data_IF_955822641501
#
_entry.id   IF_955822641501
#
_cell.length_a   1.000
_cell.length_b   1.000
_cell.length_c   1.000
_cell.angle_alpha   90.00
_cell.angle_beta   90.00
_cell.angle_gamma   90.00
#
_symmetry.space_group_name_H-M   'P 1'
#
loop_
_entity.id
_entity.type
_entity.pdbx_description
1 polymer ?
#
# COMPACT_ATOMS: atom_id res chain seq x y z
N UNK A 1 -23.48 62.36 -11.81
CA UNK A 1 -23.98 63.14 -13.49
C UNK A 1 -25.42 63.51 -13.36
N UNK A 2 -25.38 64.36 -13.75
CA UNK A 2 -26.85 65.01 -14.27
C UNK A 2 -28.27 64.79 -14.13
N UNK A 3 -28.45 65.58 -13.30
CA UNK A 3 -29.69 65.71 -12.88
C UNK A 3 -31.54 65.61 -13.73
N UNK A 4 -32.01 64.58 -13.47
CA UNK A 4 -33.56 64.88 -13.82
C UNK A 4 -34.60 65.07 -12.63
N UNK A 5 -35.29 67.09 -13.07
CA UNK A 5 -35.57 67.56 -12.67
C UNK A 5 -37.39 67.76 -12.59
N UNK A 6 -37.73 66.35 -12.56
CA UNK A 6 -39.03 66.01 -12.14
C UNK A 6 -39.21 65.34 -10.81
N UNK A 7 -39.59 66.41 -9.98
CA UNK A 7 -40.56 66.10 -8.91
C UNK A 7 -40.04 64.66 -7.83
N UNK A 8 -39.62 65.10 -6.75
CA UNK A 8 -39.60 64.03 -5.69
C UNK A 8 -38.43 63.97 -4.54
N UNK A 9 -38.27 64.98 -3.91
CA UNK A 9 -37.53 64.72 -2.62
C UNK A 9 -35.64 64.65 -2.80
N UNK A 10 -34.94 65.86 -3.05
CA UNK A 10 -33.80 66.76 -1.86
C UNK A 10 -33.19 65.30 -1.22
N UNK A 11 -31.98 65.40 -1.29
CA UNK A 11 -30.94 65.04 -0.76
C UNK A 11 -30.32 66.08 -0.57
N UNK A 12 -29.70 66.55 0.80
CA UNK A 12 -28.94 67.22 0.83
C UNK A 12 -27.46 67.22 2.21
N UNK A 13 -26.34 66.99 1.91
CA UNK A 13 -25.21 67.02 2.71
C UNK A 13 -25.18 67.56 4.36
N UNK A 14 -24.73 66.73 4.71
CA UNK A 14 -23.70 66.73 5.96
C UNK A 14 -23.66 68.51 7.19
N UNK A 15 -24.49 68.29 8.46
CA UNK A 15 -23.06 69.20 9.50
C UNK A 15 -23.08 68.14 10.61
N UNK A 16 -22.14 67.88 11.31
CA UNK A 16 -21.69 66.87 12.17
C UNK A 16 -22.28 67.85 13.85
N UNK A 17 -22.53 67.01 14.42
CA UNK A 17 -23.43 68.29 15.83
C UNK A 17 -22.42 66.32 16.75
N UNK A 18 -21.43 66.55 17.23
CA UNK A 18 -21.10 65.67 17.86
C UNK A 18 -21.83 65.74 20.07
N UNK A 19 -22.98 65.01 19.88
CA UNK A 19 -23.21 64.25 21.57
C UNK A 19 -22.58 63.46 21.77
N UNK A 20 -21.84 63.04 22.53
CA UNK A 20 -21.09 61.83 23.34
C UNK A 20 -22.53 61.15 24.29
N UNK A 21 -23.01 59.91 23.68
CA UNK A 21 -23.71 59.22 24.36
C UNK A 21 -22.92 58.13 24.57
N UNK A 22 -22.71 57.47 26.38
CA UNK A 22 -22.11 56.53 27.05
C UNK A 22 -22.21 55.29 25.56
N UNK A 23 -21.20 54.66 25.42
CA UNK A 23 -20.93 53.59 24.79
C UNK A 23 -21.28 52.19 25.56
N UNK A 24 -22.73 51.25 25.32
CA UNK A 24 -22.66 50.28 25.49
C UNK A 24 -21.42 49.40 25.93
N UNK A 25 -21.37 48.10 27.09
CA UNK A 25 -20.58 47.70 27.31
C UNK A 25 -20.20 46.79 25.94
N UNK A 26 -18.58 46.36 25.41
CA UNK A 26 -18.28 46.05 24.72
C UNK A 26 -18.93 44.68 24.61
N UNK A 27 -19.42 44.00 23.56
CA UNK A 27 -19.71 43.00 23.43
C UNK A 27 -17.98 42.23 23.03
N UNK A 28 -18.17 40.75 23.93
CA UNK A 28 -16.89 40.43 23.50
C UNK A 28 -17.15 39.76 22.01
N UNK A 29 -15.91 39.82 21.60
CA UNK A 29 -15.42 38.98 20.12
C UNK A 29 -16.03 37.79 20.10
N UNK A 30 -17.03 37.96 19.05
CA UNK A 30 -17.42 36.35 18.55
C UNK A 30 -16.32 35.34 18.77
N UNK A 31 -16.57 33.73 19.19
CA UNK A 31 -15.99 33.00 19.43
C UNK A 31 -15.66 32.80 18.09
N UNK A 32 -14.02 32.99 17.90
CA UNK A 32 -13.52 32.55 16.63
C UNK A 32 -13.86 30.95 16.12
N UNK A 33 -14.76 30.77 15.46
CA UNK A 33 -15.22 29.58 14.81
C UNK A 33 -13.87 29.15 14.33
N UNK A 34 -13.94 27.95 15.29
CA UNK A 34 -12.56 26.81 14.80
C UNK A 34 -12.41 26.93 13.34
N UNK A 35 -11.14 27.36 13.03
CA UNK A 35 -11.30 26.61 11.31
C UNK A 35 -11.89 25.79 11.08
N UNK A 36 -12.29 24.91 10.00
CA UNK A 36 -12.80 24.37 9.45
C UNK A 36 -11.78 22.95 9.25
N UNK A 37 -11.93 21.86 10.10
CA UNK A 37 -10.86 20.79 10.09
C UNK A 37 -10.27 20.59 8.62
N UNK A 38 -8.79 20.83 9.30
CA UNK A 38 -7.87 20.40 7.86
C UNK A 38 -8.26 19.59 7.49
N UNK A 39 -9.16 18.95 6.41
CA UNK A 39 -9.63 17.48 5.66
C UNK A 39 -8.24 16.66 6.34
N UNK A 40 -8.83 15.43 7.08
CA UNK A 40 -7.61 14.54 7.06
C UNK A 40 -6.76 14.43 5.94
N UNK A 41 -5.63 14.10 5.45
CA UNK A 41 -5.01 13.63 4.60
C UNK A 41 -5.60 12.06 3.95
N UNK A 42 -5.97 12.04 2.96
CA UNK A 42 -6.51 10.65 2.38
C UNK A 42 -5.92 9.41 2.97
N UNK A 43 -6.45 8.76 4.14
CA UNK A 43 -5.90 7.24 4.48
C UNK A 43 -4.84 6.70 3.53
N UNK A 44 -3.74 6.10 3.41
CA UNK A 44 -2.93 5.37 2.56
C UNK A 44 -2.47 4.34 3.16
N UNK A 45 -2.71 3.45 2.39
CA UNK A 45 -1.63 1.99 2.59
C UNK A 45 -0.64 1.82 1.70
N UNK A 46 0.68 1.51 2.29
CA UNK A 46 1.98 0.58 1.83
C UNK A 46 1.57 -0.58 0.80
N UNK A 47 1.88 -0.63 -0.23
CA UNK A 47 1.64 -2.11 -0.80
C UNK A 47 2.80 -2.38 -1.82
N UNK A 48 3.71 -3.26 -2.26
CA UNK A 48 4.53 -4.18 -2.33
C UNK A 48 3.72 -3.91 -4.20
N UNK A 49 4.34 -3.29 -5.20
CA UNK A 49 4.15 -3.25 -6.90
C UNK A 49 4.24 -4.50 -7.11
N UNK A 50 3.71 -5.73 -7.81
CA UNK A 50 3.54 -6.43 -8.38
C UNK A 50 3.39 -6.22 -9.56
N UNK A 51 4.07 -7.05 -10.87
CA UNK A 51 3.88 -6.67 -12.19
C UNK A 51 4.21 -7.94 -13.03
N UNK A 52 2.67 -8.23 -13.81
CA UNK A 52 2.94 -9.50 -14.41
C UNK A 52 2.68 -9.81 -15.47
N UNK A 53 2.76 -10.65 -16.49
CA UNK A 53 2.45 -10.68 -17.94
C UNK A 53 1.71 -11.95 -18.33
N UNK A 54 0.38 -12.42 -17.43
CA UNK A 54 0.05 -14.03 -17.05
C UNK A 54 0.98 -14.50 -16.04
N UNK A 55 1.16 -15.44 -16.35
CA UNK A 55 2.12 -16.32 -15.13
C UNK A 55 3.52 -15.80 -14.61
N UNK A 56 4.17 -14.70 -16.19
CA UNK A 56 5.51 -13.99 -16.03
C UNK A 56 5.73 -12.80 -14.91
N UNK A 57 6.89 -12.88 -13.68
CA UNK A 57 6.83 -11.79 -12.90
C UNK A 57 7.53 -10.86 -13.70
N UNK A 58 7.41 -9.33 -13.98
CA UNK A 58 8.54 -8.59 -14.47
C UNK A 58 9.09 -7.91 -12.83
N UNK A 59 10.17 -7.89 -13.66
CA UNK A 59 11.50 -6.80 -12.76
C UNK A 59 10.92 -5.39 -12.85
N UNK A 60 11.36 -4.62 -12.22
CA UNK A 60 12.12 -3.08 -12.14
C UNK A 60 12.20 -2.79 -13.61
N UNK A 61 13.25 -3.43 -14.13
CA UNK A 61 14.36 -3.18 -15.67
C UNK A 61 13.18 -3.71 -16.87
N UNK A 62 11.99 -4.49 -16.79
CA UNK A 62 10.97 -4.84 -17.88
C UNK A 62 10.01 -3.95 -17.72
N UNK A 63 9.41 -3.05 -16.54
CA UNK A 63 8.26 -2.79 -16.36
C UNK A 63 8.50 -1.74 -15.23
N UNK A 64 7.39 -0.48 -15.13
CA UNK A 64 7.91 0.64 -14.41
C UNK A 64 5.83 1.43 -14.80
N UNK A 65 5.50 1.63 -13.06
CA UNK A 65 3.97 2.83 -13.32
C UNK A 65 4.25 4.09 -13.34
N UNK A 66 4.13 4.84 -14.16
CA UNK A 66 3.69 6.17 -13.93
C UNK A 66 2.42 6.22 -13.38
N UNK A 67 3.01 7.17 -12.23
CA UNK A 67 1.62 8.15 -11.83
C UNK A 67 1.50 9.49 -12.49
N UNK A 68 0.58 9.92 -12.97
CA UNK A 68 0.32 11.49 -12.83
C UNK A 68 -0.85 12.40 -12.71
N UNK A 69 -0.78 13.46 -12.64
CA UNK A 69 -2.37 13.87 -12.12
C UNK A 69 -2.81 14.83 -13.35
N UNK A 70 -4.23 14.28 -13.98
CA UNK A 70 -4.35 14.77 -15.30
C UNK A 70 -6.12 14.80 -15.23
N UNK A 71 -6.87 16.43 -15.02
CA UNK A 71 -8.01 16.70 -15.15
C UNK A 71 -8.51 16.53 -13.48
N UNK A 72 -7.39 16.62 -12.57
CA UNK A 72 -7.73 17.00 -11.16
C UNK A 72 -8.25 15.35 -10.40
N UNK A 73 -7.57 14.73 -11.30
CA UNK A 73 -7.48 12.85 -10.91
C UNK A 73 -6.31 12.40 -11.13
N UNK A 74 -6.18 11.02 -10.25
CA UNK A 74 -4.43 10.45 -10.38
C UNK A 74 -5.15 9.37 -11.79
N UNK A 75 -3.91 9.51 -12.43
CA UNK A 75 -4.17 8.62 -13.66
C UNK A 75 -2.87 7.66 -13.56
N UNK A 76 -2.82 6.30 -14.35
CA UNK A 76 -1.69 5.54 -14.10
C UNK A 76 -1.30 4.91 -15.24
N UNK A 77 -0.18 4.75 -15.96
CA UNK A 77 0.35 4.18 -17.34
C UNK A 77 1.74 3.00 -16.81
N UNK A 78 0.99 1.44 -17.20
CA UNK A 78 2.84 0.66 -17.03
C UNK A 78 3.26 1.11 -18.16
N UNK A 79 4.43 1.20 -18.71
CA UNK A 79 5.21 0.42 -19.92
C UNK A 79 6.25 -0.51 -19.38
N UNK A 80 6.24 -1.42 -20.22
CA UNK A 80 6.59 -2.32 -20.83
C UNK A 80 7.64 -2.67 -21.41
N UNK A 81 9.38 -3.07 -21.43
CA UNK A 81 9.89 -3.14 -21.91
C UNK A 81 10.90 -4.72 -22.38
N UNK A 82 10.59 -4.73 -23.64
CA UNK A 82 10.82 -5.83 -24.16
C UNK A 82 12.16 -6.31 -24.11
N UNK A 83 12.63 -7.67 -23.70
CA UNK A 83 13.67 -8.60 -23.00
C UNK A 83 14.61 -8.48 -24.49
N UNK A 84 14.58 -8.20 -25.24
CA UNK A 84 15.52 -8.54 -26.77
C UNK A 84 15.35 -7.55 -27.60
N UNK A 85 16.51 -7.08 -28.36
CA UNK A 85 16.32 -6.11 -29.66
C UNK A 85 15.63 -6.68 -31.16
N UNK A 86 14.79 -5.35 -31.22
CA UNK A 86 14.82 -4.25 -30.59
C UNK A 86 13.50 -4.30 -29.65
N UNK A 87 14.52 -3.32 -28.77
CA UNK A 87 13.87 -2.94 -27.83
C UNK A 87 12.33 -2.10 -28.31
N UNK A 88 11.44 -3.20 -28.14
CA UNK A 88 10.13 -2.69 -27.68
C UNK A 88 9.43 -2.18 -26.92
N UNK A 89 8.73 -0.96 -26.64
CA UNK A 89 8.09 -0.54 -25.44
C UNK A 89 6.67 -0.64 -25.83
N UNK A 90 6.29 -1.21 -24.77
CA UNK A 90 4.77 -1.22 -24.51
C UNK A 90 4.03 -0.71 -23.58
N UNK A 91 2.83 0.34 -24.48
CA UNK A 91 1.98 0.99 -22.91
C UNK A 91 0.74 0.83 -22.68
N UNK A 92 0.72 0.15 -21.12
CA UNK A 92 -0.87 0.20 -20.84
C UNK A 92 -1.98 0.99 -19.88
N UNK A 93 -2.98 1.08 -20.67
CA UNK A 93 -3.82 2.13 -19.18
C UNK A 93 -4.30 1.21 -17.95
N UNK A 94 -4.25 2.07 -17.25
CA UNK A 94 -4.77 1.45 -15.91
C UNK A 94 -5.88 2.21 -15.25
N UNK A 95 -6.67 1.94 -15.54
CA UNK A 95 -7.99 2.84 -14.68
C UNK A 95 -9.14 1.74 -14.60
N UNK A 96 -9.62 1.48 -13.44
CA UNK A 96 -9.28 2.01 -11.97
C UNK A 96 -7.43 1.15 -11.51
N UNK A 97 -7.18 2.00 -10.70
CA UNK A 97 -6.04 1.42 -9.99
C UNK A 97 -6.35 -0.14 -9.37
N UNK A 98 -6.06 -0.80 -9.07
CA UNK A 98 -6.90 -1.93 -8.19
C UNK A 98 -6.60 -1.65 -6.75
N UNK A 99 -7.68 -2.43 -6.11
CA UNK A 99 -6.80 -2.38 -4.55
C UNK A 99 -5.82 -3.45 -4.12
N UNK A 100 -4.88 -3.15 -3.53
CA UNK A 100 -3.86 -4.24 -2.61
C UNK A 100 -4.43 -5.24 -2.20
N UNK A 101 -4.23 -6.53 -2.43
CA UNK A 101 -4.18 -7.88 -1.51
C UNK A 101 -3.50 -8.38 -0.42
N UNK A 102 -3.74 -7.92 0.61
CA UNK A 102 -2.49 -9.04 1.60
C UNK A 102 -1.31 -7.73 1.42
N UNK A 103 -1.59 -6.51 1.14
CA UNK A 103 -0.42 -5.56 1.03
C UNK A 103 0.25 -5.67 -0.16
N UNK A 104 0.10 -6.17 -1.02
CA UNK A 104 0.38 -6.31 -2.65
C UNK A 104 -0.50 -6.44 -3.70
N UNK A 105 -0.19 -5.03 -4.59
CA UNK A 105 -0.85 -4.63 -5.35
C UNK A 105 -0.16 -5.08 -6.55
N UNK A 106 -0.98 -5.89 -7.42
CA UNK A 106 -1.07 -7.06 -8.06
C UNK A 106 -1.60 -6.23 -9.61
N UNK A 107 -0.48 -6.43 -10.44
CA UNK A 107 -0.99 -5.76 -12.18
C UNK A 107 -0.86 -6.54 -12.97
N UNK A 108 -1.83 -7.41 -14.28
CA UNK A 108 -1.60 -8.18 -14.79
C UNK A 108 -1.42 -7.50 -16.28
N UNK A 109 -0.44 -7.41 -17.04
CA UNK A 109 -0.47 -6.27 -18.21
C UNK A 109 -1.49 -7.43 -19.21
N UNK A 110 -1.53 -8.69 -19.32
CA UNK A 110 -2.56 -9.46 -20.20
C UNK A 110 -4.29 -9.09 -20.00
N UNK A 111 -4.45 -8.30 -18.88
CA UNK A 111 -6.11 -7.65 -18.82
C UNK A 111 -6.28 -6.75 -19.37
N UNK A 112 -4.62 -6.13 -19.55
CA UNK A 112 -4.82 -4.50 -19.73
C UNK A 112 -4.74 -4.34 -21.47
N UNK A 113 -5.77 -3.08 -21.89
CA UNK A 113 -5.75 -2.67 -22.91
C UNK A 113 -4.06 -1.64 -23.16
N UNK A 114 -3.47 -2.24 -24.84
CA UNK A 114 -2.45 -1.47 -24.94
C UNK A 114 -2.72 0.10 -25.40
N UNK A 115 -1.91 0.82 -25.08
CA UNK A 115 -2.30 2.60 -25.65
C UNK A 115 -1.02 2.69 -26.54
N UNK A 116 -1.05 3.85 -27.59
CA UNK A 116 -0.34 4.11 -28.12
C UNK A 116 -0.30 6.03 -27.63
N UNK A 117 0.78 6.10 -26.58
CA UNK A 117 1.12 7.32 -26.31
C UNK A 117 1.16 8.80 -26.86
N UNK A 118 1.48 8.66 -28.40
CA UNK A 118 1.41 9.49 -29.58
C UNK A 118 -0.48 10.39 -29.95
N UNK A 119 -1.08 9.42 -29.49
CA UNK A 119 -2.52 9.01 -29.91
C UNK A 119 -3.34 9.91 -28.30
N UNK A 120 -2.03 10.34 -27.52
CA UNK A 120 -3.03 11.22 -26.12
C UNK A 120 -2.88 12.73 -26.42
N UNK A 121 -4.13 13.35 -25.86
CA UNK A 121 -4.07 14.95 -26.16
C UNK A 121 -2.57 15.61 -25.52
N UNK A 122 -2.67 16.57 -25.99
CA UNK A 122 -1.40 17.40 -26.23
C UNK A 122 -1.12 17.78 -24.10
N UNK A 123 -2.21 18.05 -23.43
CA UNK A 123 -2.36 18.34 -22.54
C UNK A 123 -1.78 16.95 -21.63
N UNK A 124 -2.70 16.14 -21.78
CA UNK A 124 -2.28 14.80 -21.07
C UNK A 124 -0.95 13.87 -21.62
N UNK A 125 -0.22 14.18 -22.62
CA UNK A 125 0.95 14.22 -22.67
C UNK A 125 2.29 15.12 -21.91
N UNK A 126 1.65 16.52 -21.55
CA UNK A 126 2.43 16.99 -20.80
C UNK A 126 1.76 17.14 -19.30
N UNK A 127 1.08 16.54 -18.97
CA UNK A 127 1.33 16.34 -17.63
C UNK A 127 1.78 14.67 -17.68
N UNK A 128 1.58 13.48 -18.14
CA UNK A 128 2.88 12.42 -18.24
C UNK A 128 4.24 13.17 -18.23
N UNK A 129 4.27 14.21 -18.90
CA UNK A 129 5.81 14.09 -18.59
C UNK A 129 6.52 14.82 -17.61
N UNK A 130 5.53 15.37 -16.25
CA UNK A 130 5.54 15.37 -14.78
C UNK A 130 5.04 14.14 -14.21
N UNK A 131 5.24 12.83 -14.47
CA UNK A 131 4.99 11.44 -13.80
C UNK A 131 5.77 11.54 -13.00
N UNK A 132 5.79 10.43 -11.51
CA UNK A 132 5.83 9.65 -10.96
C UNK A 132 6.32 8.20 -11.38
N UNK A 133 7.81 7.54 -11.53
CA UNK A 133 7.99 6.26 -12.07
C UNK A 133 7.94 5.51 -10.50
N UNK A 134 6.94 4.47 -10.48
CA UNK A 134 7.13 3.09 -9.57
C UNK A 134 7.68 2.08 -10.13
N UNK A 135 8.79 1.24 -9.85
CA UNK A 135 9.38 0.79 -10.16
C UNK A 135 8.79 -1.11 -9.77
N UNK A 136 8.68 -2.48 -10.84
CA UNK A 136 8.21 -3.31 -9.86
C UNK A 136 8.64 -3.90 -8.62
N UNK A 137 8.24 -3.96 -7.95
CA UNK A 137 9.23 -4.79 -6.69
C UNK A 137 9.24 -3.54 -5.67
N UNK A 138 8.82 -2.36 -5.82
CA UNK A 138 9.45 -1.25 -4.95
C UNK A 138 7.40 -1.17 -3.95
N UNK A 139 7.89 -0.92 -2.71
CA UNK A 139 6.98 -0.09 -2.00
C UNK A 139 6.21 1.14 -2.39
N UNK A 140 5.24 1.19 -2.68
CA UNK A 140 4.08 2.39 -3.13
C UNK A 140 2.97 2.71 -2.07
N UNK A 141 2.56 4.09 -2.06
CA UNK A 141 1.97 4.53 -1.12
C UNK A 141 0.63 4.33 -2.12
N UNK A 142 -0.41 3.51 -1.75
CA UNK A 142 -2.04 3.62 -2.27
C UNK A 142 -3.11 4.43 -1.38
N UNK A 143 -3.97 4.85 -2.44
CA UNK A 143 -4.73 5.46 -1.24
C UNK A 143 -5.74 3.92 -0.69
N UNK A 144 -5.53 4.19 0.93
CA UNK A 144 -6.27 3.44 1.52
C UNK A 144 -7.98 3.52 1.25
N UNK A 145 -8.48 2.13 1.00
CA UNK A 145 -9.86 2.16 1.02
C UNK A 145 -10.55 2.82 2.19
N UNK A 146 -11.52 3.34 2.26
CA UNK A 146 -12.00 4.59 3.41
C UNK A 146 -12.73 3.65 4.40
N UNK A 147 -11.90 3.79 5.70
CA UNK A 147 -12.43 3.03 6.66
C UNK A 147 -13.82 3.06 6.76
N UNK A 148 -14.35 1.34 7.10
CA UNK A 148 -15.44 1.36 6.76
C UNK A 148 -16.39 2.52 7.75
N UNK A 149 -17.43 2.74 7.55
CA UNK A 149 -17.81 4.18 8.06
C UNK A 149 -18.50 3.51 9.32
N UNK A 150 -18.25 4.29 10.47
CA UNK A 150 -18.23 3.94 11.98
C UNK A 150 -19.99 3.56 11.40
N UNK A 151 -20.09 2.55 12.20
CA UNK A 151 -22.12 2.42 11.98
C UNK A 151 -22.69 3.56 12.58
N UNK A 152 -23.98 4.33 12.10
CA UNK A 152 -24.93 5.63 12.73
C UNK A 152 -25.40 4.77 14.30
N UNK A 153 -25.32 5.61 15.01
CA UNK A 153 -26.13 5.65 15.95
C UNK A 153 -27.15 4.75 15.62
N UNK A 154 -27.73 3.48 16.07
CA UNK A 154 -29.21 2.62 16.07
C UNK A 154 -29.98 3.59 16.03
N UNK A 155 -30.40 4.08 14.85
CA UNK A 155 -31.90 4.34 14.95
C UNK A 155 -32.81 3.20 15.09
N UNK A 156 -33.76 3.04 16.46
CA UNK A 156 -34.72 2.00 16.07
C UNK A 156 -35.17 1.33 14.70
N UNK A 157 -34.83 0.17 14.49
CA UNK A 157 -34.88 -0.54 14.01
C UNK A 157 -36.80 -0.34 13.30
N UNK A 158 -36.74 0.23 12.04
CA UNK A 158 -38.08 0.26 11.13
C UNK A 158 -38.23 -0.93 10.05
N UNK A 159 -39.04 -1.70 10.27
CA UNK A 159 -38.85 -3.51 9.64
C UNK A 159 -38.53 -3.65 8.51
N UNK A 160 -37.83 -2.86 7.15
CA UNK A 160 -37.57 -2.14 6.03
C UNK A 160 -37.05 -2.31 5.32
N UNK A 161 -35.59 -2.79 6.02
CA UNK A 161 -34.05 -2.19 5.21
C UNK A 161 -33.33 -3.86 5.42
N UNK A 162 -34.09 -4.87 4.74
CA UNK A 162 -32.58 -5.98 4.55
C UNK A 162 -32.70 -5.92 3.22
N UNK A 163 -31.62 -5.31 2.86
CA UNK A 163 -30.59 -5.25 1.26
C UNK A 163 -30.71 -7.15 0.62
N UNK A 164 -31.10 -7.15 -0.55
CA UNK A 164 -30.61 -8.38 -1.12
C UNK A 164 -29.11 -8.73 -0.74
N UNK A 165 -29.07 -9.69 -1.09
CA UNK A 165 -27.61 -9.99 -1.16
C UNK A 165 -26.40 -9.91 0.30
N UNK A 166 -27.14 -9.40 1.05
CA UNK A 166 -26.51 -9.22 2.72
C UNK A 166 -26.31 -10.03 3.14
N UNK A 167 -25.13 -10.74 3.50
CA UNK A 167 -25.15 -12.37 4.81
C UNK A 167 -26.23 -11.79 6.32
N UNK A 168 -26.83 -12.47 6.55
CA UNK A 168 -27.86 -11.85 7.87
C UNK A 168 -26.89 -12.98 8.55
N UNK A 169 -26.67 -12.92 10.14
CA UNK A 169 -26.47 -13.72 10.48
C UNK A 169 -27.52 -14.32 11.26
N UNK A 170 -27.82 -15.46 10.66
CA UNK A 170 -29.25 -16.42 11.07
C UNK A 170 -29.33 -16.15 12.41
N UNK A 171 -28.94 -16.09 13.59
CA UNK A 171 -29.22 -15.49 14.76
C UNK A 171 -29.93 -14.27 15.37
N UNK A 172 -29.60 -13.31 14.70
CA UNK A 172 -29.42 -12.11 14.34
C UNK A 172 -30.87 -11.84 13.99
N UNK A 173 -31.17 -12.24 12.95
CA UNK A 173 -32.52 -12.93 11.74
C UNK A 173 -33.64 -13.32 12.26
N UNK A 174 -33.46 -14.30 13.00
CA UNK A 174 -34.64 -15.18 14.23
C UNK A 174 -34.99 -14.28 15.19
N UNK A 175 -33.92 -13.43 16.17
CA UNK A 175 -34.73 -12.45 16.84
C UNK A 175 -35.31 -11.51 16.59
N UNK A 176 -34.84 -10.70 14.84
CA UNK A 176 -35.60 -9.71 14.30
C UNK A 176 -36.73 -10.33 13.72
N UNK A 177 -37.52 -11.78 14.05
CA UNK A 177 -38.69 -11.88 13.66
C UNK A 177 -40.34 -11.16 14.38
N UNK A 178 -41.14 -10.82 13.92
CA UNK A 178 -42.34 -9.97 14.79
C UNK A 178 -43.73 -10.57 14.50
N UNK A 179 -44.30 -11.37 14.45
CA UNK A 179 -43.67 -12.03 16.55
C UNK A 179 -42.74 -12.85 16.51
N UNK A 180 -41.83 -12.94 17.40
CA UNK A 180 -41.04 -14.38 17.41
C UNK A 180 -41.66 -15.43 18.08
N UNK A 181 -41.26 -16.28 17.83
CA UNK A 181 -41.90 -17.95 17.59
C UNK A 181 -41.67 -17.95 19.46
N UNK A 182 -42.87 -18.19 19.74
CA UNK A 182 -42.97 -18.38 21.43
C UNK A 182 -42.99 -19.58 21.97
N UNK A 183 -42.42 -20.54 22.39
CA UNK A 183 -42.68 -21.89 22.83
C UNK A 183 -43.87 -22.29 23.59
N UNK A 184 -44.36 -23.48 24.24
CA UNK A 184 -45.69 -23.49 25.09
C UNK A 184 -45.25 -22.37 26.38
N UNK A 185 -44.56 -22.45 26.93
CA UNK A 185 -44.61 -21.29 28.22
C UNK A 185 -44.30 -19.54 27.82
N UNK A 186 -44.86 -19.65 26.42
CA UNK A 186 -45.10 -17.97 26.34
C UNK A 186 -43.51 -17.00 26.24
N UNK A 187 -42.62 -18.12 26.34
CA UNK A 187 -41.32 -17.12 26.39
C UNK A 187 -40.77 -17.28 24.94
N UNK A 188 -39.84 -16.57 24.34
CA UNK A 188 -39.19 -16.20 22.85
C UNK A 188 -38.65 -17.89 23.00
N UNK A 189 -38.89 -18.74 21.80
CA UNK A 189 -38.32 -19.77 21.58
C UNK A 189 -37.08 -19.70 21.19
N UNK A 190 -36.51 -18.26 20.58
CA UNK A 190 -34.83 -18.19 20.26
C UNK A 190 -34.65 -16.83 21.14
N UNK A 191 -33.29 -17.02 22.22
CA UNK A 191 -32.98 -16.42 23.05
C UNK A 191 -31.54 -15.87 23.27
N UNK A 192 -30.62 -15.74 23.59
CA UNK A 192 -29.37 -15.10 23.73
C UNK A 192 -28.59 -16.60 24.01
N UNK A 193 -29.09 -17.84 24.31
CA UNK A 193 -28.99 -19.02 24.60
C UNK A 193 -29.02 -19.82 23.51
N UNK A 194 -29.88 -19.12 22.64
CA UNK A 194 -30.10 -20.12 21.11
C UNK A 194 -28.53 -20.51 20.46
N UNK A 195 -28.47 -21.81 19.92
CA UNK A 195 -27.02 -22.01 19.25
C UNK A 195 -27.59 -22.72 17.50
N UNK A 196 -26.86 -22.39 17.04
CA UNK A 196 -27.09 -23.33 15.80
C UNK A 196 -26.19 -24.50 15.35
N UNK A 197 -26.55 -25.60 15.33
CA UNK A 197 -25.66 -26.89 15.51
C UNK A 197 -25.50 -27.29 14.33
N UNK A 198 -24.34 -27.97 13.71
CA UNK A 198 -24.13 -28.41 12.68
C UNK A 198 -24.68 -30.26 12.83
N UNK A 199 -25.32 -30.53 11.89
CA UNK A 199 -25.66 -32.15 12.05
C UNK A 199 -24.68 -32.63 10.76
N UNK A 200 -23.94 -34.16 12.17
CA UNK A 200 -23.45 -35.06 11.17
C UNK A 200 -24.18 -36.39 10.97
N UNK A 201 -23.80 -37.30 9.86
CA UNK A 201 -23.91 -38.35 9.75
C UNK A 201 -23.53 -39.13 10.77
N UNK A 202 -24.06 -40.86 11.28
CA UNK A 202 -23.33 -41.44 11.71
C UNK A 202 -21.69 -41.85 11.81
N UNK A 203 -21.22 -41.55 10.18
CA UNK A 203 -19.93 -41.73 10.40
C UNK A 203 -19.27 -40.40 10.43
N UNK A 204 -19.54 -39.12 10.93
CA UNK A 204 -18.95 -38.22 11.55
C UNK A 204 -18.67 -37.31 10.08
N UNK A 205 -19.63 -37.15 9.23
CA UNK A 205 -19.37 -36.48 8.38
C UNK A 205 -20.43 -35.23 8.24
N UNK A 206 -20.05 -34.21 7.71
CA UNK A 206 -21.13 -33.03 7.89
C UNK A 206 -22.24 -33.31 7.35
N UNK A 207 -23.34 -33.92 7.78
CA UNK A 207 -24.75 -34.23 6.79
C UNK A 207 -25.82 -32.81 5.83
N UNK A 208 -24.78 -31.78 6.20
CA UNK A 208 -25.07 -30.30 5.39
C UNK A 208 -26.27 -29.96 5.99
N UNK A 209 -26.97 -30.53 7.51
CA UNK A 209 -28.27 -30.06 7.90
C UNK A 209 -27.73 -29.30 9.01
N UNK A 210 -28.69 -28.55 9.64
CA UNK A 210 -28.36 -27.41 10.36
C UNK A 210 -29.62 -27.55 11.31
N UNK A 211 -29.51 -27.39 12.56
CA UNK A 211 -30.90 -27.47 13.08
C UNK A 211 -30.31 -26.32 14.61
N UNK A 212 -31.44 -25.82 14.68
CA UNK A 212 -31.33 -24.90 15.74
C UNK A 212 -31.78 -25.17 17.29
N UNK A 213 -31.13 -25.28 18.60
CA UNK A 213 -31.96 -25.25 19.76
C UNK A 213 -32.47 -24.15 20.44
N UNK A 214 -33.91 -24.35 20.63
CA UNK A 214 -34.59 -23.39 21.54
C UNK A 214 -34.40 -23.42 22.67
N UNK A 215 -35.18 -22.37 23.30
CA UNK A 215 -34.63 -21.92 24.74
C UNK A 215 -35.81 -23.24 25.60
N UNK A 216 -36.73 -23.79 25.32
CA UNK A 216 -36.94 -24.81 25.97
C UNK A 216 -36.06 -26.12 25.88
N UNK A 217 -35.00 -26.08 24.99
CA UNK A 217 -34.00 -27.09 25.16
C UNK A 217 -34.36 -28.78 24.19
N UNK A 218 -35.24 -28.19 22.92
CA UNK A 218 -35.68 -28.94 21.48
C UNK A 218 -34.33 -28.33 20.95
N UNK A 219 -34.50 -29.20 19.33
CA UNK A 219 -33.60 -28.65 18.40
C UNK A 219 -34.94 -28.57 17.58
N UNK A 220 -35.25 -27.60 16.58
CA UNK A 220 -35.69 -27.00 15.42
C UNK A 220 -35.26 -27.02 14.06
N UNK A 221 -35.82 -27.95 13.05
CA UNK A 221 -35.71 -27.52 11.91
C UNK A 221 -36.13 -26.38 11.14
N UNK A 222 -35.39 -25.63 10.13
CA UNK A 222 -35.84 -24.65 9.27
C UNK A 222 -36.24 -25.10 8.27
N UNK A 223 -37.57 -24.73 7.98
CA UNK A 223 -37.67 -25.06 6.05
C UNK A 223 -38.40 -23.33 6.17
N UNK A 224 -37.92 -23.05 4.83
CA UNK A 224 -38.33 -22.07 4.27
C UNK A 224 -39.35 -22.60 3.02
N UNK A 225 -40.83 -21.70 2.78
CA UNK A 225 -42.01 -22.49 1.98
C UNK A 225 -41.37 -21.63 0.68
N UNK A 226 -41.97 -22.12 -0.41
CA UNK A 226 -42.14 -21.67 -1.46
C UNK A 226 -42.57 -19.70 -1.55
N UNK A 227 -43.34 -20.01 -0.68
CA UNK A 227 -44.31 -18.67 -0.73
C UNK A 227 -43.12 -17.94 0.47
N UNK A 228 -41.84 -18.09 0.76
CA UNK A 228 -41.40 -17.08 1.67
C UNK A 228 -41.89 -17.68 3.11
N UNK A 229 -42.73 -18.31 3.58
CA UNK A 229 -43.03 -18.33 4.92
C UNK A 229 -41.46 -19.40 5.43
N UNK A 230 -41.59 -18.92 6.32
CA UNK A 230 -40.23 -19.61 7.63
C UNK A 230 -41.00 -20.38 8.20
N UNK A 231 -41.06 -21.64 9.04
CA UNK A 231 -41.18 -22.75 9.69
C UNK A 231 -40.41 -23.12 10.53
N UNK A 232 -40.88 -23.44 11.68
CA UNK A 232 -39.61 -23.77 12.98
C UNK A 232 -40.75 -25.24 13.19
N UNK A 233 -39.69 -26.58 13.09
CA UNK A 233 -40.31 -27.84 13.41
C UNK A 233 -39.73 -28.24 14.28
N UNK A 234 -40.29 -28.76 15.59
CA UNK A 234 -39.52 -29.43 16.29
C UNK A 234 -38.93 -30.84 15.89
N UNK A 235 -37.63 -30.92 16.27
CA UNK A 235 -37.19 -32.15 16.04
C UNK A 235 -37.92 -33.82 16.41
N UNK A 236 -38.16 -34.57 15.82
CA UNK A 236 -38.91 -35.64 16.58
C UNK A 236 -37.58 -36.71 17.51
N UNK A 237 -36.76 -36.74 17.12
CA UNK A 237 -35.25 -37.28 17.89
C UNK A 237 -34.19 -36.24 17.62
N UNK A 238 -33.29 -36.32 18.97
CA UNK A 238 -32.33 -35.39 19.67
C UNK A 238 -31.25 -35.55 18.40
N UNK A 239 -30.56 -35.01 17.80
CA UNK A 239 -29.71 -34.87 17.05
C UNK A 239 -28.41 -35.49 17.73
N UNK A 240 -27.47 -36.74 17.14
CA UNK A 240 -26.15 -36.97 17.92
C UNK A 240 -25.43 -35.48 17.59
N UNK A 241 -25.26 -34.58 18.60
CA UNK A 241 -24.14 -33.63 18.28
C UNK A 241 -23.50 -34.08 18.80
N UNK A 242 -21.89 -34.26 17.84
CA UNK A 242 -20.90 -34.84 18.29
C UNK A 242 -19.91 -33.44 18.88
N UNK A 243 -20.46 -32.70 20.09
CA UNK A 243 -19.70 -31.90 20.73
C UNK A 243 -18.13 -31.64 20.63
N UNK A 244 -17.67 -33.15 20.43
CA UNK A 244 -15.77 -32.97 20.68
C UNK A 244 -15.58 -33.15 19.42
N UNK A 245 -16.11 -33.27 18.25
CA UNK A 245 -14.95 -32.98 16.91
C UNK A 245 -14.96 -31.74 16.08
N UNK A 246 -16.05 -30.62 16.77
CA UNK A 246 -15.93 -29.00 16.07
C UNK A 246 -14.69 -28.10 16.84
N UNK A 247 -14.62 -28.45 18.21
CA UNK A 247 -13.26 -27.59 18.70
C UNK A 247 -12.15 -27.99 18.17
N UNK A 248 -11.77 -29.87 17.50
CA UNK A 248 -10.91 -30.11 17.08
C UNK A 248 -10.38 -29.83 15.84
N UNK A 249 -11.28 -30.05 14.88
CA UNK A 249 -11.41 -29.46 13.23
C UNK A 249 -10.86 -27.50 13.39
N UNK A 250 -11.29 -26.81 14.78
CA UNK A 250 -11.35 -25.17 14.38
C UNK A 250 -9.79 -25.41 14.81
N UNK A 251 -8.74 -26.24 16.13
CA UNK A 251 -7.39 -26.56 16.20
C UNK A 251 -6.84 -26.98 15.29
N UNK A 252 -7.48 -28.30 14.62
CA UNK A 252 -6.52 -28.39 13.35
C UNK A 252 -6.37 -27.41 12.18
N UNK A 253 -7.27 -26.64 12.21
CA UNK A 253 -7.25 -25.16 11.11
C UNK A 253 -6.19 -24.26 11.46
N UNK A 254 -6.48 -23.96 13.22
CA UNK A 254 -5.09 -23.04 13.12
C UNK A 254 -4.06 -23.77 13.15
N UNK A 255 -3.57 -24.74 13.78
CA UNK A 255 -1.88 -25.51 13.75
C UNK A 255 -1.79 -25.31 12.07
N UNK A 256 -2.66 -25.52 11.12
CA UNK A 256 -2.34 -25.86 9.71
C UNK A 256 -2.08 -23.71 9.34
N UNK A 257 -2.22 -23.26 9.62
CA UNK A 257 -1.55 -21.82 9.07
C UNK A 257 -0.75 -21.56 10.33
N UNK A 258 -0.69 -22.19 11.26
CA UNK A 258 0.71 -21.62 12.26
C UNK A 258 2.06 -22.55 11.49
N UNK A 259 1.78 -23.78 10.58
CA UNK A 259 2.78 -24.61 9.97
C UNK A 259 3.15 -23.79 8.69
N UNK A 260 2.11 -23.13 8.04
CA UNK A 260 2.18 -22.53 6.42
C UNK A 260 2.86 -21.36 6.81
N UNK A 261 2.70 -20.73 7.87
CA UNK A 261 3.53 -19.28 8.87
C UNK A 261 5.16 -19.64 9.04
N UNK A 262 5.07 -20.96 9.45
CA UNK A 262 6.31 -21.38 9.66
C UNK A 262 6.86 -21.52 8.73
N UNK A 263 6.71 -22.37 7.82
CA UNK A 263 6.79 -22.73 6.12
C UNK A 263 7.74 -21.34 5.63
N UNK A 264 7.02 -20.38 5.73
CA UNK A 264 6.96 -18.83 4.94
C UNK A 264 8.32 -18.44 5.58
N UNK A 265 7.99 -18.57 7.09
CA UNK A 265 9.43 -17.98 7.67
C UNK A 265 10.38 -18.88 7.53
N UNK A 266 10.82 -19.98 7.06
CA UNK A 266 11.99 -21.14 6.62
C UNK A 266 12.43 -20.78 5.77
N UNK A 267 11.31 -20.78 4.65
CA UNK A 267 11.78 -20.12 2.96
C UNK A 267 12.03 -18.63 2.70
N UNK A 268 11.94 -17.81 3.69
CA UNK A 268 11.84 -16.40 4.34
C UNK A 268 14.11 -16.76 4.46
N UNK A 269 14.17 -17.50 5.64
CA UNK A 269 15.57 -18.17 6.29
C UNK A 269 16.77 -18.33 5.09
N UNK A 270 16.31 -19.04 4.17
CA UNK A 270 16.90 -19.73 3.16
C UNK A 270 17.36 -18.31 1.92
N UNK A 271 16.37 -18.04 1.90
CA UNK A 271 16.78 -17.02 0.96
C UNK A 271 17.69 -15.86 1.57
N UNK A 272 17.36 -15.61 2.85
CA UNK A 272 18.50 -14.87 3.16
C UNK A 272 19.73 -15.33 3.56
N UNK A 273 19.69 -16.15 3.99
CA UNK A 273 21.18 -17.11 3.45
C UNK A 273 21.86 -17.19 2.39
N UNK A 274 21.02 -17.36 1.40
CA UNK A 274 21.63 -17.15 0.42
C UNK A 274 21.77 -16.00 -0.10
N UNK A 275 21.34 -15.01 0.09
CA UNK A 275 21.95 -13.66 -0.29
C UNK A 275 22.84 -12.70 0.64
N UNK A 276 22.92 -13.22 1.95
CA UNK A 276 23.93 -12.82 2.75
C UNK A 276 25.77 -13.30 1.73
N UNK A 277 25.24 -14.81 1.90
CA UNK A 277 26.74 -15.73 0.82
C UNK A 277 26.66 -14.92 -0.42
N UNK A 278 26.12 -14.35 -1.07
CA UNK A 278 25.93 -14.12 -2.59
C UNK A 278 27.06 -12.47 -2.44
N UNK A 279 26.04 -11.82 -1.18
CA UNK A 279 26.64 -10.24 -0.55
C UNK A 279 27.94 -10.57 -0.07
N UNK A 280 28.20 -11.59 0.69
CA UNK A 280 29.58 -11.58 1.18
C UNK A 280 30.59 -11.99 -0.03
N UNK A 281 30.71 -12.82 -0.78
CA UNK A 281 31.74 -13.14 -1.99
C UNK A 281 31.75 -11.68 -2.84
N UNK A 282 30.71 -10.87 -2.77
CA UNK A 282 30.43 -9.70 -3.63
C UNK A 282 31.75 -8.75 -2.76
N UNK A 283 31.23 -8.57 -1.80
CA UNK A 283 32.13 -7.76 -0.78
C UNK A 283 33.90 -8.05 -0.94
N UNK A 284 33.74 -9.61 -0.96
CA UNK A 284 34.94 -9.84 -0.99
C UNK A 284 36.21 -9.84 -2.35
N UNK A 285 35.20 -9.98 -3.59
CA UNK A 285 35.44 -9.41 -4.81
C UNK A 285 35.83 -8.12 -5.00
N UNK A 286 35.08 -7.20 -4.07
CA UNK A 286 35.05 -5.76 -4.27
C UNK A 286 36.46 -5.30 -3.65
N UNK A 287 36.63 -5.78 -2.53
CA UNK A 287 37.52 -5.49 -1.54
C UNK A 287 38.94 -5.81 -2.56
N UNK A 288 39.02 -7.06 -3.26
CA UNK A 288 39.92 -7.44 -4.07
C UNK A 288 40.23 -6.57 -5.51
N UNK A 289 39.22 -6.62 -5.59
CA UNK A 289 39.47 -5.36 -6.66
C UNK A 289 39.93 -4.02 -6.06
N UNK A 290 39.66 -3.54 -5.53
CA UNK A 290 39.68 -2.04 -4.47
C UNK A 290 41.31 -1.82 -4.20
N UNK A 291 41.41 -3.05 -2.99
CA UNK A 291 43.46 -3.59 -3.44
C UNK A 291 44.49 -3.53 -4.64
N UNK A 292 43.76 -4.37 -5.36
CA UNK A 292 44.23 -4.18 -6.90
C UNK A 292 44.40 -3.21 -7.78
N UNK A 293 43.85 -1.96 -7.50
CA UNK A 293 43.39 -0.56 -8.14
C UNK A 293 43.98 0.83 -7.12
N UNK A 294 44.28 0.20 -5.65
CA UNK A 294 44.00 1.45 -4.69
C UNK A 294 45.63 0.60 -4.09
N UNK A 295 46.08 -0.16 -3.91
CA UNK A 295 47.18 -0.71 -3.09
C UNK A 295 48.29 -0.64 -4.28
N UNK A 296 49.54 0.21 -3.92
CA UNK A 296 51.26 0.10 -4.52
C UNK A 296 51.31 -1.17 -4.29
N UNK A 297 52.09 -1.93 -5.16
CA UNK A 297 52.92 -3.29 -5.32
C UNK A 297 54.57 -2.47 -4.58
N UNK A 298 54.49 -3.12 -3.09
CA UNK A 298 55.73 -2.48 -2.53
C UNK A 298 56.83 -3.01 -3.23
N UNK A 299 57.18 -4.27 -4.21
CA UNK A 299 58.20 -4.33 -4.76
C UNK A 299 58.72 -3.79 -5.43
N UNK A 300 58.13 -2.95 -6.72
CA UNK A 300 57.62 -2.14 -8.03
C UNK A 300 58.01 -0.78 -7.14
N UNK A 301 57.11 -0.62 -6.31
CA UNK A 301 57.65 1.18 -5.54
C UNK A 301 58.88 1.41 -4.64
N UNK A 302 59.15 0.59 -4.21
CA UNK A 302 60.83 -0.01 -3.51
C UNK A 302 61.92 0.22 -4.55
N UNK A 303 62.18 -0.34 -5.59
CA UNK A 303 62.63 -0.56 -6.48
C UNK A 303 62.83 0.72 -7.35
N UNK A 304 61.39 1.38 -7.72
CA UNK A 304 61.24 2.61 -8.45
C UNK A 304 62.35 3.78 -7.66
N UNK A 305 61.61 3.62 -6.10
CA UNK A 305 62.53 4.85 -4.88
C UNK A 305 63.60 4.40 -5.00
N UNK A 306 64.45 3.31 -5.22
CA UNK A 306 66.10 3.27 -5.15
C UNK A 306 66.42 3.66 -6.65
N UNK A 307 65.67 3.32 -7.66
CA UNK A 307 65.94 3.65 -9.34
C UNK A 307 66.73 5.62 -8.99
N UNK A 308 65.20 5.93 -8.39
CA UNK A 308 65.44 7.60 -8.50
C UNK A 308 66.27 8.06 -7.39
N UNK A 309 66.52 7.44 -6.00
CA UNK A 309 67.46 7.65 -5.34
C UNK A 309 69.08 7.79 -6.35
N UNK A 310 69.14 6.60 -6.93
CA UNK A 310 70.57 5.98 -7.19
C UNK A 310 70.29 7.09 -8.58
N UNK A 311 69.59 7.62 -9.23
CA UNK A 311 69.74 8.46 -10.64
C UNK A 311 70.11 10.35 -9.71
N UNK A 312 69.18 10.28 -8.56
CA UNK A 312 69.86 12.00 -8.01
C UNK A 312 71.01 11.48 -7.61
N UNK A 313 71.79 10.42 -6.87
CA UNK A 313 73.23 10.64 -6.73
C UNK A 313 74.14 10.49 -8.00
N UNK A 314 73.47 9.79 -9.15
CA UNK A 314 74.23 9.95 -10.49
C UNK A 314 74.34 11.68 -10.93
N UNK A 315 72.89 11.97 -10.68
CA UNK A 315 72.72 13.55 -11.40
C UNK A 315 73.54 14.72 -10.95
N UNK A 316 73.71 14.05 -9.36
CA UNK A 316 74.48 15.21 -8.71
C UNK A 316 75.76 15.33 -9.54
N UNK A 317 76.71 13.46 -9.45
CA UNK A 317 78.42 13.38 -9.53
C UNK A 317 78.09 13.58 -10.86
N UNK A 318 77.56 13.55 -12.03
CA UNK A 318 77.72 14.42 -13.48
C UNK A 318 77.57 15.71 -13.32
N UNK A 319 76.93 16.48 -12.29
CA UNK A 319 76.58 18.26 -12.36
C UNK A 319 78.05 18.13 -12.19
N UNK A 320 78.24 17.34 -10.47
CA UNK A 320 79.68 17.91 -10.32
C UNK A 320 80.83 18.14 -11.30
N UNK A 321 81.07 16.66 -12.23
CA UNK A 321 82.29 16.53 -13.05
C UNK A 321 81.75 17.21 -14.28
N UNK A 322 80.52 17.56 -14.73
CA UNK A 322 80.88 18.55 -15.99
C UNK A 322 81.29 20.17 -15.62
N UNK A 323 81.08 20.63 -14.12
CA UNK A 323 81.58 22.22 -13.65
C UNK A 323 83.09 22.07 -13.29
N UNK A 324 83.57 20.91 -13.01
CA UNK A 324 84.93 20.80 -13.07
C UNK A 324 85.90 20.56 -14.42
N UNK A 325 84.94 20.06 -15.40
CA UNK A 325 84.99 19.91 -16.46
C UNK A 325 85.33 21.61 -17.03
N UNK A 326 84.32 21.98 -17.12
CA UNK A 326 84.07 23.54 -17.43
C UNK A 326 85.28 24.41 -17.13
N UNK A 327 85.74 24.33 -15.64
CA UNK A 327 86.91 25.10 -15.32
C UNK A 327 88.58 24.63 -15.56
N UNK A 328 88.56 23.35 -15.72
CA UNK A 328 89.80 22.89 -16.66
C UNK A 328 89.75 23.72 -18.52
N UNK A 329 88.61 23.39 -18.92
CA UNK A 329 88.25 24.27 -20.37
C UNK A 329 88.67 25.49 -20.04
N UNK A 330 88.16 26.21 -18.90
CA UNK A 330 88.44 27.93 -18.36
C UNK A 330 89.86 28.02 -18.05
N UNK A 331 90.35 26.96 -17.53
CA UNK A 331 92.12 27.11 -17.42
C UNK A 331 93.14 27.15 -18.48
N UNK A 332 92.69 26.09 -19.75
CA UNK A 332 93.63 25.91 -20.59
C UNK A 332 92.87 26.89 -21.77
N UNK A 333 91.93 27.93 -21.61
CA UNK A 333 91.56 28.92 -22.81
C UNK A 333 92.26 30.32 -22.15
N UNK A 334 93.01 30.34 -20.81
CA UNK A 334 93.84 31.44 -20.21
C UNK A 334 95.07 31.02 -20.35
N UNK A 335 95.69 29.72 -20.75
CA UNK A 335 96.95 29.51 -20.96
C UNK A 335 97.44 29.53 -21.55
N UNK A 336 96.85 29.64 -23.19
CA UNK A 336 97.03 30.15 -24.69
C UNK A 336 97.13 31.53 -24.68
#
# INVERSE_FOLDING_TARGET
MVHDPRLGASTDKTVISAHAEPAPPVAAPPPVGALPPVAAPPATTTATLHIRIGATVLTGLNAHVFRYDFNGAPRYIVQEHGAIAPLSVTNYRLDPLPLPTGGVLDIDLAALPAIDLAKLSPAEQAALATATAHFAGTAITVPAAPPPAAPPPALAPTADVVQKDTPIRLLDFLRSLAPVPTAEDGRPLFDADTKVHYLMNASGQANGEYVISGSDGNFYDISIAPSGEVSFKPKDAPPTVNVKVAPMKRVAHALAQVDSLRGELGAVQNRLGSVITNLTHTADILIQARGRIEDADFAVETSNLTRQQILQQASKVALTQANQLAQNVLALLQED
#
